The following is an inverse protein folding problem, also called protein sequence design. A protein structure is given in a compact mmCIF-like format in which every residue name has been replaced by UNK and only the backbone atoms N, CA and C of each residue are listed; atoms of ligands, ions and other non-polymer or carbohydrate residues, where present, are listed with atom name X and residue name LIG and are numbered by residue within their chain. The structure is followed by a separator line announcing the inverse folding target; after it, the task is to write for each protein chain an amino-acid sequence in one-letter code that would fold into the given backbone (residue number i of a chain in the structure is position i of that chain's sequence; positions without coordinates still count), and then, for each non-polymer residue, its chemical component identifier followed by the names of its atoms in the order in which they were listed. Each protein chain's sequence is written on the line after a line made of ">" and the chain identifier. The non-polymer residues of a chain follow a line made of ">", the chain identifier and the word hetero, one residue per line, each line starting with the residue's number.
data_IF_672643215544
#
_entry.id   IF_672643215544
#
_cell.length_a   1.000
_cell.length_b   1.000
_cell.length_c   1.000
_cell.angle_alpha   90.00
_cell.angle_beta   90.00
_cell.angle_gamma   90.00
#
_symmetry.space_group_name_H-M   'P 1'
#
loop_
_entity.id
_entity.type
_entity.pdbx_description
1 polymer ?
#
# COMPACT_ATOMS: atom_id res chain seq x y z
N UNK A 1 -9.85 4.72 -3.27
CA UNK A 1 -10.93 3.69 -2.98
C UNK A 1 -10.44 2.47 -2.48
N UNK A 2 -11.27 1.78 -1.49
CA UNK A 2 -10.75 0.75 -1.07
C UNK A 2 -10.62 -0.45 -2.54
N UNK A 3 -9.38 -1.45 -3.10
CA UNK A 3 -9.63 -1.88 -4.05
C UNK A 3 -10.94 -2.61 -4.53
N UNK A 4 -11.23 -3.62 -2.74
CA UNK A 4 -12.22 -4.41 -3.22
C UNK A 4 -13.74 -3.80 -3.45
N UNK A 5 -14.15 -2.32 -3.00
CA UNK A 5 -15.31 -2.24 -3.10
C UNK A 5 -15.59 -1.89 -5.04
N UNK A 6 -13.94 -2.72 -5.48
CA UNK A 6 -14.52 -2.49 -7.36
C UNK A 6 -14.26 -4.17 -7.63
N UNK A 7 -14.33 -4.92 -6.77
CA UNK A 7 -13.96 -5.96 -7.03
C UNK A 7 -15.67 -7.08 -7.47
N UNK A 8 -16.35 -6.19 -6.69
CA UNK A 8 -18.05 -6.68 -6.45
C UNK A 8 -18.69 -6.54 -7.55
N UNK A 9 -18.57 -5.27 -8.12
CA UNK A 9 -19.29 -4.79 -9.35
C UNK A 9 -19.11 -5.60 -10.28
N UNK A 10 -17.51 -5.63 -10.73
CA UNK A 10 -16.38 -5.80 -11.59
C UNK A 10 -17.04 -7.41 -11.90
N UNK A 11 -17.18 -8.32 -10.74
CA UNK A 11 -17.70 -9.48 -11.09
C UNK A 11 -18.49 -9.94 -11.59
N UNK A 12 -19.57 -8.93 -11.25
CA UNK A 12 -21.00 -9.13 -11.41
C UNK A 12 -21.02 -8.93 -12.97
N UNK A 13 -20.47 -7.91 -13.54
CA UNK A 13 -20.15 -7.43 -14.51
C UNK A 13 -19.45 -8.37 -15.59
N UNK A 14 -18.45 -8.66 -15.17
CA UNK A 14 -17.42 -9.80 -16.43
C UNK A 14 -17.10 -11.19 -15.83
N UNK A 15 -17.67 -12.00 -15.05
CA UNK A 15 -18.03 -12.94 -14.46
C UNK A 15 -16.50 -13.68 -13.71
N UNK A 16 -16.78 -14.92 -13.43
CA UNK A 16 -14.96 -15.41 -12.27
C UNK A 16 -14.55 -15.69 -13.62
N UNK A 17 -13.08 -15.27 -13.24
CA UNK A 17 -11.74 -15.70 -14.13
C UNK A 17 -10.19 -14.60 -14.34
N UNK A 18 -10.07 -15.40 -15.45
CA UNK A 18 -8.78 -13.64 -15.58
C UNK A 18 -8.85 -13.10 -16.25
N UNK A 19 -10.16 -13.22 -16.87
CA UNK A 19 -10.54 -11.38 -18.01
C UNK A 19 -11.10 -10.20 -16.67
N UNK A 20 -12.16 -11.01 -15.70
CA UNK A 20 -12.38 -9.86 -14.69
C UNK A 20 -11.39 -9.77 -14.10
N UNK A 21 -10.34 -10.39 -13.70
CA UNK A 21 -9.35 -9.93 -13.03
C UNK A 21 -8.22 -8.80 -13.61
N UNK A 22 -7.86 -8.83 -14.82
CA UNK A 22 -7.25 -7.77 -15.81
C UNK A 22 -7.95 -6.46 -15.35
N UNK A 23 -9.52 -6.61 -15.88
CA UNK A 23 -9.98 -5.50 -16.48
C UNK A 23 -10.03 -4.40 -14.70
N UNK A 24 -10.33 -5.99 -13.23
CA UNK A 24 -10.45 -5.01 -11.90
C UNK A 24 -9.26 -4.16 -11.71
N UNK A 25 -7.90 -5.07 -12.60
CA UNK A 25 -6.46 -4.50 -12.10
C UNK A 25 -6.33 -3.34 -12.57
N UNK A 26 -6.46 -3.23 -14.04
CA UNK A 26 -6.71 -1.73 -14.97
C UNK A 26 -7.56 -0.31 -14.06
N UNK A 27 -8.50 -0.91 -13.70
CA UNK A 27 -9.51 -0.06 -13.29
C UNK A 27 -9.01 0.63 -12.21
N UNK A 28 -7.87 -0.42 -11.03
CA UNK A 28 -7.73 0.16 -9.83
C UNK A 28 -6.27 0.84 -9.76
N UNK A 29 -5.38 0.51 -11.03
CA UNK A 29 -4.44 1.27 -11.92
C UNK A 29 -4.34 2.49 -12.12
N UNK A 30 -5.38 2.59 -12.83
CA UNK A 30 -6.06 3.75 -13.31
C UNK A 30 -5.58 4.88 -12.86
N UNK A 31 -6.22 5.54 -11.16
CA UNK A 31 -6.07 6.31 -10.17
C UNK A 31 -4.52 7.04 -9.98
N UNK A 32 -3.96 5.76 -9.26
CA UNK A 32 -2.61 6.40 -8.63
C UNK A 32 -1.68 6.54 -9.85
N UNK A 33 -2.08 6.19 -11.36
CA UNK A 33 -0.96 6.74 -12.50
C UNK A 33 -1.09 8.14 -13.07
N UNK A 34 -3.11 8.21 -12.55
CA UNK A 34 -3.26 9.97 -13.08
C UNK A 34 -2.87 10.92 -12.20
N UNK A 35 -2.99 10.51 -11.16
CA UNK A 35 -2.31 11.26 -9.93
C UNK A 35 -1.41 11.61 -10.05
N UNK A 36 0.00 10.61 -9.84
CA UNK A 36 1.29 11.21 -10.19
C UNK A 36 1.81 11.89 -11.58
N UNK A 37 1.12 11.54 -12.89
CA UNK A 37 1.75 12.18 -13.80
C UNK A 37 1.12 13.57 -13.88
N UNK A 38 0.14 13.74 -12.83
CA UNK A 38 -0.75 15.29 -12.93
C UNK A 38 0.09 15.67 -12.14
N UNK A 39 1.13 14.79 -11.06
CA UNK A 39 1.81 16.14 -10.21
C UNK A 39 2.69 16.02 -10.68
N UNK A 40 3.39 15.15 -11.54
CA UNK A 40 5.19 15.20 -12.27
C UNK A 40 5.00 16.72 -13.08
N UNK A 41 3.56 16.56 -14.23
CA UNK A 41 3.29 17.70 -14.63
C UNK A 41 3.73 19.02 -14.10
N UNK A 42 2.59 18.89 -13.26
CA UNK A 42 2.61 20.41 -12.22
C UNK A 42 4.02 20.46 -12.15
N UNK A 43 4.93 19.82 -11.26
CA UNK A 43 6.12 19.70 -10.63
C UNK A 43 7.12 21.04 -11.96
N UNK A 44 6.69 20.66 -13.21
CA UNK A 44 7.80 21.65 -13.92
C UNK A 44 7.73 22.63 -13.40
N UNK A 45 9.18 23.72 -13.46
CA UNK A 45 9.51 24.74 -13.39
C UNK A 45 8.56 25.62 -14.55
N UNK A 46 8.24 26.28 -14.20
CA UNK A 46 7.77 27.62 -14.84
C UNK A 46 8.76 28.11 -16.08
N UNK A 47 9.52 28.07 -16.25
CA UNK A 47 10.64 28.78 -16.67
C UNK A 47 10.97 27.59 -17.83
N UNK A 48 11.22 26.72 -17.89
CA UNK A 48 10.96 25.41 -18.75
C UNK A 48 10.02 25.40 -19.45
N UNK A 49 8.44 25.88 -19.04
CA UNK A 49 7.29 26.16 -20.01
C UNK A 49 7.97 26.92 -21.14
N UNK A 50 8.35 28.61 -19.93
CA UNK A 50 8.33 29.97 -20.56
C UNK A 50 9.64 29.69 -21.75
N UNK A 51 10.36 29.25 -21.64
CA UNK A 51 11.46 28.42 -22.35
C UNK A 51 10.75 27.87 -24.13
N UNK A 52 9.61 26.72 -23.78
CA UNK A 52 9.49 26.43 -24.98
C UNK A 52 8.42 27.01 -25.10
N UNK A 53 7.78 28.00 -25.18
CA UNK A 53 6.68 28.69 -25.37
C UNK A 53 7.25 29.31 -26.01
N UNK A 54 8.76 30.39 -26.15
CA UNK A 54 9.58 31.70 -26.39
C UNK A 54 10.23 31.16 -27.92
N UNK A 55 10.47 29.37 -27.41
CA UNK A 55 11.26 28.63 -28.72
C UNK A 55 9.60 28.31 -29.98
N UNK A 56 8.69 28.78 -29.32
CA UNK A 56 7.82 28.81 -30.69
C UNK A 56 6.50 27.51 -30.88
N UNK A 57 6.67 26.27 -29.62
CA UNK A 57 6.58 25.08 -29.10
C UNK A 57 4.67 25.66 -29.45
N UNK A 58 3.99 24.79 -29.85
CA UNK A 58 2.30 24.71 -30.03
C UNK A 58 2.40 23.88 -28.99
N UNK A 59 0.71 23.70 -28.18
CA UNK A 59 0.71 23.23 -26.97
C UNK A 59 1.15 21.54 -27.34
N UNK A 60 0.56 21.17 -28.61
CA UNK A 60 1.07 19.70 -28.50
C UNK A 60 2.34 19.36 -28.32
N UNK A 61 3.48 20.20 -29.07
CA UNK A 61 4.89 20.30 -28.83
C UNK A 61 5.43 20.42 -27.61
N UNK A 62 4.26 21.54 -27.05
CA UNK A 62 5.05 21.95 -25.57
C UNK A 62 4.58 20.18 -24.32
N UNK A 63 3.80 19.73 -24.73
CA UNK A 63 2.99 18.68 -24.28
C UNK A 63 4.59 17.60 -24.39
N UNK A 64 4.47 17.42 -25.57
CA UNK A 64 5.21 15.79 -25.67
C UNK A 64 7.02 16.07 -25.80
N UNK A 65 7.28 17.46 -26.03
CA UNK A 65 9.08 17.32 -25.69
C UNK A 65 9.28 18.46 -25.29
N UNK A 66 8.78 19.15 -24.11
CA UNK A 66 9.12 19.67 -23.45
C UNK A 66 8.64 19.32 -21.75
N UNK A 67 6.89 19.27 -21.04
CA UNK A 67 6.62 18.80 -20.12
C UNK A 67 7.19 17.24 -19.77
N UNK A 68 6.39 16.38 -20.62
CA UNK A 68 6.50 14.51 -20.53
C UNK A 68 7.96 14.39 -20.27
N UNK A 69 9.06 15.32 -21.59
CA UNK A 69 10.83 14.87 -20.82
C UNK A 69 10.91 15.20 -19.78
N UNK A 70 10.69 16.24 -19.05
CA UNK A 70 11.07 17.16 -17.86
C UNK A 70 10.47 16.51 -17.01
N UNK A 71 9.15 16.19 -16.78
CA UNK A 71 8.07 14.84 -15.89
C UNK A 71 9.02 13.93 -15.65
N UNK A 72 9.45 13.35 -16.56
CA UNK A 72 9.87 12.04 -17.13
C UNK A 72 9.73 11.16 -15.55
N UNK A 73 10.84 11.76 -14.73
CA UNK A 73 11.37 11.12 -13.43
C UNK A 73 10.20 11.17 -12.65
N UNK A 74 9.64 11.64 -12.78
CA UNK A 74 7.77 11.39 -11.40
C UNK A 74 6.67 10.66 -12.05
N UNK A 75 6.99 10.73 -13.98
CA UNK A 75 5.88 9.93 -14.62
C UNK A 75 6.21 8.48 -14.12
N UNK A 76 7.58 7.95 -14.03
CA UNK A 76 7.89 6.54 -14.15
C UNK A 76 8.06 6.35 -12.31
N UNK A 77 8.16 7.01 -11.67
CA UNK A 77 7.21 7.15 -10.07
C UNK A 77 6.16 6.76 -10.29
N UNK A 78 5.16 7.41 -10.62
CA UNK A 78 3.91 6.69 -11.06
C UNK A 78 3.82 5.44 -11.52
N UNK A 79 4.05 5.36 -12.64
CA UNK A 79 4.72 3.29 -13.37
C UNK A 79 5.00 2.39 -11.89
N UNK A 80 6.20 2.67 -11.34
CA UNK A 80 6.47 2.19 -9.92
C UNK A 80 5.32 1.63 -8.87
N UNK A 81 4.67 2.56 -8.68
CA UNK A 81 3.23 2.87 -7.96
C UNK A 81 2.32 2.12 -8.74
N UNK A 82 2.15 1.83 -9.67
CA UNK A 82 1.29 1.15 -10.77
C UNK A 82 1.35 -0.41 -10.24
N UNK A 83 3.05 -0.76 -10.35
CA UNK A 83 3.45 -2.42 -10.59
C UNK A 83 2.78 -2.44 -8.74
N UNK A 84 3.14 -2.25 -7.61
CA UNK A 84 2.99 -2.47 -6.72
C UNK A 84 1.55 -2.61 -6.77
N UNK A 85 0.83 -1.55 -7.44
CA UNK A 85 -1.02 -1.92 -6.62
C UNK A 85 -1.56 -3.31 -7.71
N UNK A 86 -0.50 -3.51 -8.98
CA UNK A 86 -0.85 -4.89 -10.08
C UNK A 86 -0.71 -6.23 -9.23
N UNK A 87 0.52 -6.26 -8.33
CA UNK A 87 0.99 -7.09 -7.60
C UNK A 87 -0.08 -7.86 -6.63
N UNK A 88 -0.81 -6.30 -5.79
CA UNK A 88 -1.71 -6.54 -4.92
C UNK A 88 -2.73 -7.25 -5.08
N UNK A 89 -2.96 -6.37 -6.62
CA UNK A 89 -4.11 -6.75 -7.05
C UNK A 89 -4.16 -8.60 -7.53
N UNK A 90 -3.35 -9.43 -8.47
CA UNK A 90 -2.96 -10.30 -8.79
C UNK A 90 -3.12 -11.27 -7.64
N UNK A 91 -2.33 -11.03 -6.44
CA UNK A 91 -3.46 -11.75 -4.84
C UNK A 91 -4.63 -11.61 -5.01
N UNK A 92 -5.11 -10.10 -4.78
CA UNK A 92 -6.66 -10.27 -4.60
C UNK A 92 -7.70 -10.94 -5.84
N UNK A 93 -7.12 -11.13 -6.94
CA UNK A 93 -7.60 -11.53 -8.24
C UNK A 93 -8.02 -13.34 -7.91
N UNK A 94 -7.15 -14.02 -7.12
CA UNK A 94 -7.11 -15.15 -7.24
C UNK A 94 -8.76 -15.37 -6.13
N UNK A 95 -8.97 -14.79 -5.50
CA UNK A 95 -10.18 -15.02 -4.66
C UNK A 95 -11.91 -14.72 -5.84
N UNK A 96 -11.37 -14.41 -7.40
CA UNK A 96 -12.41 -14.30 -7.96
C UNK A 96 -12.08 -15.27 -9.28
N UNK A 97 -11.12 -16.60 -8.62
CA UNK A 97 -10.75 -17.35 -9.66
C UNK A 97 -9.92 -17.35 -10.52
N UNK A 98 -9.23 -16.20 -10.78
CA UNK A 98 -7.69 -15.70 -11.32
C UNK A 98 -7.06 -17.20 -11.05
N UNK A 99 -5.87 -17.72 -12.13
CA UNK A 99 -5.00 -18.59 -11.38
C UNK A 99 -3.97 -18.00 -11.65
N UNK A 100 -2.35 -18.49 -10.70
CA UNK A 100 -1.29 -17.52 -11.09
C UNK A 100 -0.72 -18.04 -9.42
N UNK A 101 0.03 -17.32 -9.01
CA UNK A 101 0.98 -17.90 -7.79
C UNK A 101 0.03 -17.02 -6.70
N UNK A 102 -0.63 -15.63 -6.90
CA UNK A 102 -1.76 -15.74 -5.77
C UNK A 102 -3.04 -16.92 -5.68
N UNK A 103 -3.53 -18.00 -6.82
CA UNK A 103 -3.86 -18.81 -6.44
C UNK A 103 -3.21 -19.99 -5.39
N UNK A 104 -2.57 -20.09 -5.60
CA UNK A 104 -1.17 -20.93 -4.65
C UNK A 104 -1.61 -20.42 -3.46
N UNK A 105 -0.73 -18.88 -3.11
CA UNK A 105 -1.21 -18.74 -1.74
C UNK A 105 -2.21 -18.75 -1.24
N UNK A 106 -3.31 -18.65 -1.70
CA UNK A 106 -4.96 -18.55 -1.15
C UNK A 106 -5.26 -19.87 -0.98
N UNK A 107 -4.58 -21.01 -2.03
CA UNK A 107 -4.98 -22.27 -1.62
C UNK A 107 -4.04 -22.92 -0.20
N UNK A 108 -2.66 -22.83 -0.05
CA UNK A 108 -2.32 -22.87 1.24
C UNK A 108 -2.33 -22.04 2.83
N UNK A 109 -2.73 -20.65 2.38
CA UNK A 109 -3.86 -20.37 3.54
C UNK A 109 -4.45 -20.96 3.72
N UNK A 110 -5.38 -21.17 3.02
CA UNK A 110 -6.79 -22.07 3.21
C UNK A 110 -6.64 -23.61 4.36
N UNK A 111 -5.60 -24.37 3.21
CA UNK A 111 -4.82 -24.97 4.03
C UNK A 111 -4.07 -25.08 5.33
N UNK A 112 -3.76 -23.98 5.58
CA UNK A 112 -2.65 -23.69 6.55
C UNK A 112 -1.01 -24.51 6.82
N UNK A 113 -1.03 -24.43 5.40
CA UNK A 113 -0.02 -24.75 4.99
C UNK A 113 1.06 -23.83 5.10
N UNK A 114 1.68 -23.64 6.23
CA UNK A 114 2.23 -22.27 6.12
C UNK A 114 3.41 -22.32 5.15
N UNK A 115 4.35 -22.93 5.14
CA UNK A 115 5.32 -23.50 4.30
C UNK A 115 5.41 -22.78 2.77
N UNK A 116 4.13 -23.66 2.14
CA UNK A 116 3.88 -23.59 0.73
C UNK A 116 3.40 -21.69 0.67
N UNK A 117 2.25 -21.35 1.48
CA UNK A 117 2.16 -20.11 1.69
C UNK A 117 3.23 -18.86 1.71
N UNK A 118 4.54 -19.12 2.29
CA UNK A 118 5.51 -18.74 2.70
C UNK A 118 6.41 -18.14 1.19
N UNK A 119 6.41 -19.59 0.46
CA UNK A 119 6.97 -20.10 -0.19
C UNK A 119 6.67 -18.86 -1.98
N UNK A 120 5.41 -19.21 -1.90
CA UNK A 120 4.23 -18.73 -3.11
C UNK A 120 4.17 -16.99 -2.74
N UNK A 121 4.02 -16.54 -1.62
CA UNK A 121 4.51 -15.38 -1.25
C UNK A 121 5.84 -14.17 -1.44
N UNK A 122 6.82 -15.05 -0.83
CA UNK A 122 8.17 -14.70 -1.32
C UNK A 122 8.36 -14.76 -2.97
N UNK A 123 8.27 -15.46 -3.48
CA UNK A 123 7.91 -15.88 -5.18
C UNK A 123 7.42 -14.38 -5.60
N UNK A 124 5.94 -13.93 -4.83
CA UNK A 124 5.59 -13.31 -5.69
C UNK A 124 6.38 -12.04 -5.19
N UNK A 125 6.66 -11.57 -4.32
CA UNK A 125 7.39 -10.42 -3.35
C UNK A 125 8.58 -10.27 -4.57
N UNK A 126 9.81 -11.34 -4.01
CA UNK A 126 10.74 -10.98 -5.11
C UNK A 126 10.84 -10.61 -6.84
N UNK A 127 9.63 -11.31 -7.32
CA UNK A 127 9.39 -10.49 -8.88
C UNK A 127 8.62 -8.89 -8.40
N UNK A 128 7.70 -8.58 -7.56
CA UNK A 128 7.52 -6.71 -7.48
C UNK A 128 8.91 -6.63 -7.06
N UNK A 129 9.73 -6.87 -6.20
CA UNK A 129 11.08 -6.18 -5.96
C UNK A 129 11.98 -6.32 -7.03
N UNK A 130 12.11 -6.61 -8.11
CA UNK A 130 12.72 -6.97 -9.25
C UNK A 130 12.17 -5.99 -10.04
N UNK A 131 11.17 -5.96 -10.41
CA UNK A 131 10.32 -5.24 -11.27
C UNK A 131 10.12 -3.57 -10.60
N UNK A 132 10.38 -3.52 -9.41
CA UNK A 132 10.60 -2.16 -8.89
C UNK A 132 11.83 -1.37 -9.20
N UNK A 133 12.83 -1.87 -9.02
CA UNK A 133 14.26 -2.18 -9.07
C UNK A 133 14.74 -1.92 -10.66
N UNK A 134 13.67 -2.37 -11.12
CA UNK A 134 14.15 -2.37 -12.86
C UNK A 134 13.64 -0.87 -13.14
N UNK A 135 12.16 -1.07 -12.80
CA UNK A 135 11.10 0.66 -13.04
C UNK A 135 12.06 1.74 -12.49
N UNK A 136 12.99 1.87 -11.12
CA UNK A 136 13.81 2.72 -10.57
C UNK A 136 14.63 3.01 -11.33
N UNK A 137 15.60 1.69 -11.69
CA UNK A 137 16.81 1.98 -12.19
C UNK A 137 16.62 2.75 -14.09
N UNK A 138 15.56 2.52 -14.46
CA UNK A 138 14.82 2.95 -15.50
C UNK A 138 14.77 4.70 -15.52
N UNK A 139 13.61 5.19 -14.53
CA UNK A 139 13.64 6.21 -14.02
C UNK A 139 14.43 7.54 -13.67
N UNK A 140 15.77 6.60 -13.36
CA UNK A 140 17.01 7.04 -12.53
C UNK A 140 17.81 7.18 -14.07
N UNK A 141 17.99 6.86 -15.12
CA UNK A 141 18.63 7.01 -16.18
C UNK A 141 18.56 8.18 -16.84
N UNK A 142 19.33 8.84 -16.51
CA UNK A 142 20.10 10.29 -17.27
C UNK A 142 20.26 9.95 -18.84
N UNK A 143 19.36 10.75 -19.14
CA UNK A 143 19.18 11.38 -20.79
C UNK A 143 20.39 11.81 -20.87
N UNK A 144 21.35 11.69 -21.55
CA UNK A 144 22.85 12.89 -22.30
C UNK A 144 21.81 13.56 -23.10
N UNK A 145 21.68 14.55 -23.16
CA UNK A 145 21.32 15.86 -24.21
C UNK A 145 21.97 16.13 -24.93
N UNK A 146 23.51 15.71 -24.30
CA UNK A 146 24.42 16.86 -25.08
C UNK A 146 25.60 16.00 -25.92
N UNK A 147 25.16 14.70 -26.04
CA UNK A 147 26.34 13.91 -26.31
C UNK A 147 25.68 13.50 -28.09
N UNK A 148 27.07 13.57 -29.28
CA UNK A 148 26.98 13.69 -30.64
C UNK A 148 27.24 12.18 -30.56
N UNK A 149 26.61 11.09 -29.42
CA UNK A 149 26.21 9.76 -29.90
C UNK A 149 25.56 9.26 -30.74
N UNK A 150 25.85 8.54 -32.27
CA UNK A 150 24.87 7.69 -33.14
C UNK A 150 23.91 7.08 -32.15
N UNK A 151 22.67 6.66 -33.31
CA UNK A 151 21.44 5.90 -32.66
C UNK A 151 21.98 4.67 -32.07
N UNK A 152 23.10 4.27 -33.17
CA UNK A 152 23.58 2.82 -32.32
C UNK A 152 24.54 2.32 -30.59
N UNK A 153 25.43 3.77 -30.78
CA UNK A 153 26.22 3.83 -29.35
C UNK A 153 25.16 4.16 -28.18
N UNK A 154 24.00 5.23 -28.58
CA UNK A 154 22.77 5.82 -27.67
C UNK A 154 21.93 4.17 -26.98
N UNK A 155 21.92 3.39 -27.53
CA UNK A 155 20.65 2.34 -27.84
C UNK A 155 21.90 1.17 -27.97
N UNK A 156 23.17 0.97 -27.62
CA UNK A 156 23.88 -0.32 -27.40
C UNK A 156 23.14 -1.51 -26.47
N UNK A 157 23.05 -0.83 -25.43
CA UNK A 157 22.32 -2.33 -24.83
C UNK A 157 20.96 -2.33 -24.99
N UNK A 158 19.98 -1.75 -25.44
CA UNK A 158 18.53 -1.94 -26.10
C UNK A 158 18.57 -2.66 -27.41
N UNK A 159 19.80 -2.52 -27.71
CA UNK A 159 19.83 -3.38 -29.40
C UNK A 159 20.05 -4.86 -28.97
N UNK A 160 21.12 -5.01 -27.69
CA UNK A 160 21.82 -6.34 -27.03
C UNK A 160 20.76 -6.72 -26.94
N UNK A 161 19.99 -6.52 -26.21
CA UNK A 161 19.26 -6.84 -24.91
C UNK A 161 17.90 -7.24 -25.88
N UNK A 162 17.92 -6.57 -27.00
CA UNK A 162 16.62 -6.78 -27.87
C UNK A 162 16.92 -7.80 -29.30
N UNK A 163 18.27 -7.84 -29.67
CA UNK A 163 18.77 -9.15 -30.14
C UNK A 163 18.83 -10.76 -29.55
N UNK A 164 19.36 -10.29 -28.08
CA UNK A 164 19.04 -11.55 -27.41
C UNK A 164 17.94 -12.38 -27.32
N UNK A 165 16.43 -10.88 -27.36
CA UNK A 165 15.23 -11.46 -26.34
C UNK A 165 14.32 -11.76 -28.27
N UNK A 166 15.10 -11.37 -29.10
CA UNK A 166 14.99 -12.26 -30.29
C UNK A 166 15.33 -13.97 -30.92
N UNK A 167 16.68 -13.91 -30.32
CA UNK A 167 17.56 -15.18 -30.31
C UNK A 167 16.41 -16.09 -29.60
N UNK A 168 15.96 -15.51 -28.48
CA UNK A 168 15.52 -17.00 -27.50
C UNK A 168 14.48 -16.78 -28.01
N UNK A 169 13.39 -15.69 -28.39
CA UNK A 169 12.24 -16.43 -29.12
C UNK A 169 12.40 -16.81 -30.57
N UNK A 170 13.50 -16.99 -31.28
CA UNK A 170 13.83 -17.72 -32.44
C UNK A 170 14.37 -19.42 -31.63
N UNK A 171 15.18 -19.31 -31.07
CA UNK A 171 15.71 -20.83 -30.28
C UNK A 171 14.40 -21.31 -30.19
N UNK A 172 13.63 -20.68 -29.37
CA UNK A 172 12.20 -21.41 -28.71
C UNK A 172 11.29 -21.78 -29.96
N UNK A 173 10.79 -20.96 -30.67
CA UNK A 173 10.07 -21.06 -31.94
C UNK A 173 10.93 -22.74 -32.70
N UNK A 174 11.95 -22.63 -33.37
CA UNK A 174 13.02 -23.94 -34.11
C UNK A 174 12.59 -24.54 -32.68
N UNK A 175 12.91 -24.54 -31.71
CA UNK A 175 13.11 -25.81 -30.59
C UNK A 175 11.82 -26.37 -30.37
N UNK A 176 11.09 -26.10 -30.48
CA UNK A 176 9.58 -26.44 -30.44
C UNK A 176 9.21 -27.09 -31.78
N UNK A 177 9.76 -26.85 -33.74
CA UNK A 177 9.30 -27.55 -34.29
C UNK A 177 10.65 -28.75 -34.51
N UNK A 178 11.76 -28.50 -34.20
CA UNK A 178 12.60 -29.40 -34.63
C UNK A 178 12.89 -30.47 -33.57
N UNK A 179 12.95 -30.30 -32.06
CA UNK A 179 12.65 -31.15 -30.83
C UNK A 179 11.92 -31.50 -30.08
N UNK A 180 10.83 -31.91 -30.38
CA UNK A 180 9.42 -32.06 -30.12
C UNK A 180 9.87 -32.21 -28.42
N UNK A 181 10.18 -33.11 -27.99
CA UNK A 181 10.23 -34.23 -27.32
C UNK A 181 11.48 -33.61 -26.10
N UNK A 182 12.91 -33.00 -26.85
CA UNK A 182 14.21 -32.88 -25.69
C UNK A 182 13.50 -31.30 -25.29
N UNK A 183 13.04 -30.11 -26.10
CA UNK A 183 12.45 -29.42 -25.89
C UNK A 183 11.36 -29.34 -25.07
N UNK A 184 10.60 -30.03 -24.98
CA UNK A 184 9.50 -29.76 -23.42
C UNK A 184 10.22 -30.10 -22.17
N UNK A 185 11.88 -30.57 -22.34
CA UNK A 185 12.07 -30.63 -20.74
C UNK A 185 13.25 -29.50 -21.21
N UNK A 186 13.24 -28.86 -21.45
CA UNK A 186 14.13 -27.41 -21.22
C UNK A 186 13.07 -26.00 -21.07
N UNK A 187 11.43 -25.96 -21.54
CA UNK A 187 10.49 -25.86 -21.00
C UNK A 187 9.69 -25.74 -19.98
N UNK A 188 9.75 -27.34 -19.94
CA UNK A 188 8.86 -27.60 -18.27
C UNK A 188 9.94 -27.60 -17.30
N UNK A 189 10.30 -27.28 -16.65
CA UNK A 189 11.60 -27.89 -15.48
C UNK A 189 10.13 -28.60 -14.50
N UNK A 190 10.47 -29.68 -14.96
CA UNK A 190 9.95 -31.19 -14.32
C UNK A 190 9.38 -31.35 -12.57
N UNK A 191 7.93 -30.17 -12.53
CA UNK A 191 7.67 -30.56 -11.30
C UNK A 191 8.54 -30.94 -9.89
N UNK A 192 8.94 -33.12 -10.74
CA UNK A 192 9.41 -33.40 -9.85
C UNK A 192 10.84 -33.60 -8.87
N UNK A 193 11.39 -31.90 -10.14
CA UNK A 193 12.74 -31.52 -9.59
C UNK A 193 12.77 -30.29 -9.22
N UNK A 194 11.27 -29.72 -8.28
CA UNK A 194 11.35 -28.54 -7.58
C UNK A 194 11.58 -28.54 -6.83
N UNK A 195 12.57 -27.48 -6.13
CA UNK A 195 13.09 -27.49 -5.11
C UNK A 195 12.15 -26.29 -4.18
N UNK A 196 10.95 -27.53 -2.96
CA UNK A 196 10.16 -26.63 -2.28
C UNK A 196 11.09 -26.18 -0.79
N UNK A 197 11.07 -25.71 -1.10
CA UNK A 197 11.68 -24.69 0.54
C UNK A 197 10.90 -24.72 1.46
N UNK A 198 9.40 -25.14 1.53
CA UNK A 198 8.36 -25.02 2.37
C UNK A 198 8.47 -26.09 3.59
N UNK A 199 9.33 -26.86 3.33
CA UNK A 199 9.88 -28.05 4.82
C UNK A 199 10.79 -26.84 5.58
N UNK A 200 11.31 -26.35 4.82
CA UNK A 200 12.35 -25.74 5.88
C UNK A 200 11.64 -24.51 7.10
N UNK A 201 10.69 -23.99 6.11
CA UNK A 201 9.86 -22.72 6.54
C UNK A 201 8.87 -23.38 7.58
N UNK A 202 8.50 -24.38 7.41
CA UNK A 202 7.62 -25.31 8.83
C UNK A 202 8.11 -25.35 9.95
N UNK A 203 9.68 -26.06 9.70
CA UNK A 203 10.13 -26.82 10.67
C UNK A 203 10.62 -25.30 11.66
N UNK A 204 11.10 -23.99 10.74
CA UNK A 204 11.34 -22.87 11.36
C UNK A 204 10.37 -21.99 12.41
N UNK A 205 9.20 -22.16 11.59
CA UNK A 205 7.93 -22.01 12.85
C UNK A 205 7.41 -22.51 13.70
N UNK A 206 7.97 -23.84 13.61
CA UNK A 206 7.44 -25.09 14.37
C UNK A 206 8.20 -25.25 15.56
N UNK A 207 9.98 -24.68 15.56
CA UNK A 207 10.58 -24.17 16.50
C UNK A 207 10.40 -22.70 17.32
N UNK A 208 9.68 -21.70 16.29
CA UNK A 208 9.64 -20.17 16.97
C UNK A 208 8.47 -20.89 17.70
N UNK A 209 7.30 -21.71 17.03
CA UNK A 209 5.76 -21.70 18.00
C UNK A 209 6.19 -22.21 19.29
N UNK A 210 7.16 -23.66 19.50
CA UNK A 210 7.12 -24.68 20.20
C UNK A 210 8.16 -23.94 21.16
N UNK A 211 9.49 -22.98 21.36
CA UNK A 211 10.11 -22.57 22.05
C UNK A 211 9.70 -21.22 22.33
N UNK A 212 8.74 -20.45 21.94
CA UNK A 212 7.65 -19.15 22.66
C UNK A 212 6.40 -19.48 22.74
N UNK A 213 5.82 -20.69 22.84
CA UNK A 213 4.49 -20.85 22.81
C UNK A 213 3.98 -20.30 23.63
N UNK A 214 4.30 -20.35 25.09
CA UNK A 214 4.05 -19.91 26.29
C UNK A 214 3.65 -18.37 26.34
N UNK A 215 4.90 -17.42 26.21
CA UNK A 215 4.74 -15.94 25.96
C UNK A 215 4.10 -15.39 24.51
N UNK A 216 3.95 -16.12 23.35
CA UNK A 216 2.79 -16.23 22.42
C UNK A 216 1.55 -16.09 23.09
N UNK A 217 1.20 -17.65 23.48
CA UNK A 217 0.07 -17.56 24.13
C UNK A 217 -0.60 -16.39 25.02
N UNK A 218 0.14 -16.03 26.10
CA UNK A 218 0.12 -15.55 26.81
C UNK A 218 -0.36 -13.84 26.75
N UNK A 219 0.41 -13.55 25.55
CA UNK A 219 0.44 -12.09 24.96
C UNK A 219 -0.50 -12.06 24.04
N UNK A 220 -1.23 -13.06 23.38
CA UNK A 220 -2.23 -13.54 22.65
C UNK A 220 -3.69 -12.71 23.70
N UNK A 221 -3.56 -13.87 24.53
CA UNK A 221 -4.58 -13.91 25.56
C UNK A 221 -4.94 -12.46 26.40
N UNK A 222 -3.68 -11.89 26.61
CA UNK A 222 -3.76 -10.42 27.46
C UNK A 222 -4.26 -9.84 26.10
N UNK A 223 -3.64 -9.27 25.03
CA UNK A 223 -4.41 -8.79 24.03
C UNK A 223 -5.70 -8.63 23.54
N UNK A 224 -6.25 -10.33 23.42
CA UNK A 224 -7.73 -10.40 23.13
C UNK A 224 -8.90 -9.78 24.44
N UNK A 225 -8.12 -10.47 25.47
CA UNK A 225 -9.37 -10.00 26.75
C UNK A 225 -9.26 -8.67 27.26
N UNK A 226 -8.23 -8.11 27.79
CA UNK A 226 -7.46 -6.65 28.40
C UNK A 226 -7.57 -5.60 27.36
N UNK A 227 -7.26 -5.98 25.96
CA UNK A 227 -7.30 -4.80 24.94
C UNK A 227 -8.26 -4.95 24.46
N UNK A 228 -8.26 -5.95 23.25
CA UNK A 228 -9.76 -5.77 22.16
C UNK A 228 -11.04 -6.10 22.27
N UNK A 229 -11.45 -6.88 23.65
CA UNK A 229 -12.25 -7.43 23.59
C UNK A 229 -13.26 -5.66 24.23
N UNK A 230 -12.52 -5.02 25.26
CA UNK A 230 -13.01 -3.93 25.82
C UNK A 230 -13.19 -2.92 24.80
N UNK A 231 -12.36 -2.74 23.51
CA UNK A 231 -12.18 -1.68 22.55
C UNK A 231 -13.28 -1.92 21.60
N UNK A 232 -13.93 -3.23 21.48
CA UNK A 232 -14.98 -4.20 20.91
C UNK A 232 -16.01 -3.66 21.52
N UNK A 233 -16.17 -3.44 22.49
CA UNK A 233 -17.20 -3.54 23.50
C UNK A 233 -17.50 -1.91 23.46
N UNK A 234 -16.79 -1.39 23.84
CA UNK A 234 -16.58 0.02 23.90
C UNK A 234 -17.67 0.54 22.44
N UNK A 235 -17.10 0.22 21.41
CA UNK A 235 -17.67 0.73 19.82
C UNK A 235 -18.94 0.06 19.49
N UNK A 236 -18.90 -0.99 19.87
CA UNK A 236 -20.66 -2.22 19.58
C UNK A 236 -22.16 -1.47 20.82
N UNK A 237 -21.38 -0.93 21.93
CA UNK A 237 -22.32 -0.79 23.07
C UNK A 237 -22.66 1.24 22.88
N UNK A 238 -22.03 1.66 22.30
CA UNK A 238 -22.34 3.06 21.99
C UNK A 238 -23.69 3.22 21.23
N UNK A 239 -24.87 3.67 21.05
CA UNK A 239 -25.80 4.51 20.94
C UNK A 239 -25.27 4.99 19.65
N UNK A 240 -26.15 4.87 18.35
CA UNK A 240 -25.83 5.08 16.98
C UNK A 240 -25.98 6.19 17.07
N UNK A 241 -27.14 7.54 17.72
CA UNK A 241 -27.32 8.53 17.56
C UNK A 241 -25.74 9.16 18.43
N UNK A 242 -25.11 8.81 19.30
CA UNK A 242 -24.12 9.06 20.31
C UNK A 242 -22.95 9.00 19.20
N UNK A 243 -22.40 8.03 18.69
CA UNK A 243 -21.27 7.53 17.49
C UNK A 243 -22.02 8.77 16.46
N UNK A 244 -22.79 8.82 16.11
CA UNK A 244 -23.00 10.30 14.84
C UNK A 244 -22.61 11.20 15.35
N UNK A 245 -23.36 12.04 16.77
CA UNK A 245 -22.72 13.01 17.15
C UNK A 245 -21.59 13.03 17.48
N UNK A 246 -21.03 12.05 18.05
CA UNK A 246 -19.50 12.37 18.32
C UNK A 246 -18.36 12.89 16.89
N UNK A 247 -19.13 11.79 15.68
CA UNK A 247 -18.13 11.40 14.52
C UNK A 247 -18.79 12.97 13.89
N UNK A 248 -19.57 13.65 13.79
CA UNK A 248 -19.88 14.84 13.05
C UNK A 248 -19.47 15.85 14.20
N UNK A 249 -19.63 15.99 14.98
CA UNK A 249 -19.29 16.79 15.97
C UNK A 249 -17.77 17.12 16.11
N UNK A 250 -16.86 16.14 16.12
CA UNK A 250 -15.29 16.08 15.63
C UNK A 250 -15.06 16.86 14.40
N UNK A 251 -16.09 15.94 13.00
CA UNK A 251 -15.85 16.98 11.50
C UNK A 251 -16.37 18.82 11.88
N UNK A 252 -17.26 19.07 12.85
CA UNK A 252 -17.57 20.22 12.97
C UNK A 252 -16.41 20.93 13.58
N UNK A 253 -15.78 20.75 14.45
CA UNK A 253 -14.78 21.59 15.32
C UNK A 253 -13.32 21.32 14.52
N UNK A 254 -13.30 20.45 13.88
CA UNK A 254 -11.81 19.95 12.93
C UNK A 254 -11.97 21.12 11.67
N UNK A 255 -13.12 20.79 11.04
CA UNK A 255 -12.91 21.70 9.56
C UNK A 255 -14.50 22.06 9.25
N UNK A 256 -14.99 22.85 10.25
CA UNK A 256 -16.02 23.56 10.06
C UNK A 256 -17.98 22.99 9.83
N UNK A 257 -18.79 23.67 9.18
CA UNK A 257 -19.53 23.12 8.77
C UNK A 257 -19.67 22.28 7.56
N UNK A 258 -19.13 22.56 6.68
CA UNK A 258 -18.52 21.38 5.47
C UNK A 258 -18.02 20.05 5.52
N UNK A 259 -17.28 20.24 6.94
CA UNK A 259 -16.95 19.18 6.81
C UNK A 259 -17.55 18.35 7.58
N UNK A 260 -18.28 19.20 8.39
CA UNK A 260 -19.15 18.24 9.61
C UNK A 260 -20.49 17.76 8.31
N UNK A 261 -21.30 18.80 7.69
CA UNK A 261 -22.34 17.90 6.51
C UNK A 261 -21.67 16.75 5.67
N UNK A 262 -20.78 16.61 5.22
CA UNK A 262 -19.76 15.95 4.64
C UNK A 262 -19.73 14.47 5.19
N UNK A 263 -19.12 14.59 6.86
CA UNK A 263 -19.26 13.55 7.51
C UNK A 263 -20.68 12.84 8.16
N UNK A 264 -21.36 13.55 8.00
CA UNK A 264 -22.90 13.43 8.60
C UNK A 264 -23.40 12.56 7.48
N UNK A 265 -23.32 13.09 6.07
CA UNK A 265 -24.13 12.18 5.03
C UNK A 265 -23.17 10.85 4.83
N UNK A 266 -22.10 10.81 5.10
CA UNK A 266 -21.35 9.50 5.00
C UNK A 266 -21.50 8.21 6.15
N UNK A 267 -22.11 9.13 7.24
CA UNK A 267 -21.77 8.20 8.26
C UNK A 267 -23.39 7.77 9.03
N UNK A 268 -24.53 8.84 8.23
CA UNK A 268 -26.16 8.42 8.07
C UNK A 268 -25.87 7.54 6.71
N UNK A 269 -25.06 7.37 5.77
CA UNK A 269 -25.49 6.20 4.87
C UNK A 269 -24.96 4.91 5.99
N UNK A 270 -23.72 4.94 6.05
CA UNK A 270 -23.62 3.67 6.98
C UNK A 270 -24.36 3.38 8.23
N UNK A 271 -25.35 4.09 8.76
CA UNK A 271 -26.11 3.98 10.14
C UNK A 271 -27.34 3.53 9.25
N UNK A 272 -28.11 3.85 8.31
CA UNK A 272 -28.88 3.07 7.56
C UNK A 272 -28.93 2.22 6.91
N UNK A 273 -27.58 1.52 6.82
CA UNK A 273 -27.05 0.29 6.14
C UNK A 273 -27.61 -1.04 7.39
N UNK A 274 -27.71 -2.28 7.03
CA UNK A 274 -27.60 -3.77 7.67
C UNK A 274 -26.50 -3.78 8.44
N UNK A 275 -25.28 -2.70 8.26
CA UNK A 275 -24.37 -3.62 8.70
C UNK A 275 -23.54 -2.23 9.32
N UNK A 276 -24.20 -1.65 9.60
CA UNK A 276 -23.31 -0.77 11.32
C UNK A 276 -22.86 -1.57 12.37
N UNK A 277 -23.25 -2.18 12.87
CA UNK A 277 -22.25 -3.42 13.70
C UNK A 277 -21.16 -3.49 12.99
N UNK A 278 -21.41 -4.23 11.89
CA UNK A 278 -20.00 -4.51 11.13
C UNK A 278 -18.79 -3.38 10.65
N UNK A 279 -19.15 -2.26 10.47
CA UNK A 279 -18.88 -0.80 10.52
C UNK A 279 -18.18 -0.77 11.41
N UNK A 280 -18.64 -0.37 12.69
CA UNK A 280 -17.63 -0.12 13.87
C UNK A 280 -17.00 -1.54 14.11
N UNK A 281 -16.96 -2.47 13.78
CA UNK A 281 -15.92 -3.68 14.10
C UNK A 281 -14.55 -3.41 13.16
N UNK A 282 -15.03 -2.68 11.84
CA UNK A 282 -13.84 -2.12 10.75
C UNK A 282 -13.38 -1.15 11.49
N UNK A 283 -13.97 0.13 11.79
CA UNK A 283 -13.86 0.59 12.47
C UNK A 283 -12.64 0.68 13.51
N UNK A 284 -13.41 0.16 14.38
CA UNK A 284 -12.31 0.12 16.17
C UNK A 284 -11.05 -1.03 15.52
N UNK A 285 -10.97 -1.97 14.51
CA UNK A 285 -9.78 -2.27 14.46
C UNK A 285 -8.89 -1.37 13.40
N UNK A 286 -9.46 -0.42 12.59
CA UNK A 286 -8.21 0.43 11.65
C UNK A 286 -7.87 1.40 13.16
N UNK A 287 -8.98 1.77 13.66
CA UNK A 287 -8.97 3.47 14.74
C UNK A 287 -7.39 3.10 15.63
N UNK A 288 -7.64 1.48 16.10
CA UNK A 288 -6.59 1.18 16.98
C UNK A 288 -5.16 0.68 16.30
N UNK A 289 -5.28 0.21 15.43
CA UNK A 289 -4.14 -0.17 14.67
C UNK A 289 -3.85 1.19 14.11
N UNK A 290 -3.93 2.08 13.69
CA UNK A 290 -3.81 3.32 13.23
C UNK A 290 -2.96 3.91 14.21
N UNK A 291 -3.47 4.02 15.42
CA UNK A 291 -3.01 5.00 16.58
C UNK A 291 -1.72 3.99 17.21
N UNK A 292 -1.63 2.94 16.85
CA UNK A 292 -0.38 1.89 17.62
C UNK A 292 0.61 2.60 16.41
N UNK A 293 0.27 2.15 15.25
CA UNK A 293 1.14 2.29 13.90
C UNK A 293 1.87 3.48 13.83
N UNK A 294 0.97 4.50 13.99
CA UNK A 294 1.59 5.80 14.57
C UNK A 294 2.55 6.21 15.59
N UNK A 295 2.48 5.62 16.63
CA UNK A 295 3.04 5.97 17.89
C UNK A 295 4.75 5.34 17.25
N UNK A 296 4.58 3.73 16.97
CA UNK A 296 5.46 3.10 16.83
C UNK A 296 6.44 4.15 15.44
N UNK A 297 5.50 4.37 14.29
CA UNK A 297 6.26 4.79 13.17
C UNK A 297 6.98 6.04 13.79
N UNK A 298 6.23 7.01 14.71
CA UNK A 298 6.92 8.35 14.50
C UNK A 298 8.22 7.81 15.71
N UNK A 299 8.09 7.31 16.62
CA UNK A 299 8.94 7.19 17.72
C UNK A 299 10.25 6.31 16.80
N UNK A 300 10.09 5.60 16.20
CA UNK A 300 11.04 4.58 14.95
C UNK A 300 11.58 5.88 14.31
N UNK A 301 11.08 6.29 13.33
CA UNK A 301 11.39 7.45 12.43
C UNK A 301 11.88 8.87 13.03
N UNK A 302 12.09 9.02 14.16
CA UNK A 302 12.57 10.05 14.82
C UNK A 302 13.75 9.61 14.90
N UNK A 303 13.90 8.61 15.71
CA UNK A 303 15.15 8.28 16.45
C UNK A 303 16.00 7.61 15.20
N UNK A 304 15.64 6.99 14.14
CA UNK A 304 16.34 6.87 12.88
C UNK A 304 16.63 8.15 12.48
N UNK A 305 16.08 9.25 12.20
CA UNK A 305 16.62 10.80 11.79
C UNK A 305 18.00 11.31 11.88
N UNK A 306 18.08 10.78 13.25
CA UNK A 306 19.49 11.39 14.17
C UNK A 306 20.44 10.92 13.63
N UNK A 307 20.57 10.04 13.05
CA UNK A 307 21.93 9.77 12.19
C UNK A 307 21.20 9.09 10.38
N UNK A 308 22.14 9.81 9.65
CA UNK A 308 22.08 9.89 8.42
C UNK A 308 22.17 8.14 7.84
N UNK A 309 22.63 7.58 8.17
CA UNK A 309 22.79 6.10 7.58
C UNK A 309 21.51 4.97 8.29
N UNK A 310 21.55 5.44 9.47
CA UNK A 310 20.04 4.96 10.20
C UNK A 310 18.92 5.22 9.46
N UNK A 311 18.61 6.40 8.73
CA UNK A 311 17.47 6.87 8.24
C UNK A 311 17.87 6.68 6.51
N UNK A 312 18.64 6.23 6.21
CA UNK A 312 18.52 6.18 5.22
C UNK A 312 18.80 4.37 4.79
N UNK A 313 18.86 3.46 5.99
CA UNK A 313 18.61 2.00 6.03
C UNK A 313 17.21 2.05 6.21
N UNK A 314 16.70 2.62 7.30
CA UNK A 314 15.18 2.99 7.73
C UNK A 314 14.29 3.19 6.76
N UNK A 315 14.87 3.86 5.97
CA UNK A 315 14.08 4.21 4.17
C UNK A 315 13.69 3.05 3.63
N UNK A 316 15.39 2.64 3.25
CA UNK A 316 15.43 1.28 2.35
C UNK A 316 14.80 -0.04 2.94
N UNK A 317 14.61 -0.37 4.38
CA UNK A 317 13.54 -1.07 4.88
C UNK A 317 11.99 -0.93 4.22
N UNK A 318 11.96 0.49 4.58
CA UNK A 318 10.35 1.12 4.08
C UNK A 318 9.60 0.73 2.62
N UNK A 319 10.99 0.93 2.21
CA UNK A 319 10.51 0.52 0.48
C UNK A 319 10.61 -1.08 0.02
N UNK A 320 11.72 -1.54 0.46
CA UNK A 320 10.98 -3.41 0.72
C UNK A 320 9.94 -3.74 1.12
N UNK A 321 9.54 -3.35 2.50
CA UNK A 321 8.53 -3.94 3.39
C UNK A 321 7.25 -3.33 2.33
N UNK A 322 7.44 -1.88 1.65
CA UNK A 322 5.71 -1.41 0.70
C UNK A 322 6.14 -2.17 -0.74
N UNK A 323 7.02 -3.09 -1.30
CA UNK A 323 7.05 -4.07 -2.17
C UNK A 323 6.20 -4.97 -1.80
N UNK A 324 6.22 -5.62 -0.57
CA UNK A 324 5.55 -6.57 -0.64
C UNK A 324 4.27 -6.67 -0.36
N UNK A 325 3.20 -7.51 -1.10
CA UNK A 325 2.11 -7.79 -1.35
C UNK A 325 1.54 -7.54 0.36
N UNK A 326 0.25 -7.23 0.79
CA UNK A 326 -0.22 -7.15 1.81
C UNK A 326 -0.28 -8.59 2.88
N UNK A 327 -0.75 -9.66 1.85
CA UNK A 327 -0.70 -10.85 2.26
C UNK A 327 0.02 -11.37 2.87
N UNK A 328 1.26 -11.04 2.18
CA UNK A 328 2.32 -11.91 3.07
C UNK A 328 2.65 -11.42 4.57
N UNK A 329 2.28 -10.35 4.70
CA UNK A 329 2.08 -10.36 6.36
C UNK A 329 1.71 -11.09 6.86
N UNK A 330 0.67 -11.62 6.32
CA UNK A 330 -0.93 -12.18 7.08
C UNK A 330 -0.13 -13.63 7.84
N UNK A 331 0.41 -13.96 7.15
CA UNK A 331 0.95 -15.67 6.95
C UNK A 331 1.71 -16.09 8.54
N UNK A 332 2.51 -14.73 8.58
CA UNK A 332 3.55 -14.79 9.68
C UNK A 332 2.90 -14.92 11.10
N UNK A 333 1.97 -14.06 11.08
CA UNK A 333 1.53 -13.69 12.28
C UNK A 333 -0.07 -14.61 12.75
N UNK A 334 -0.63 -14.60 11.37
CA UNK A 334 -1.36 -16.22 11.66
C UNK A 334 -0.73 -17.39 12.41
N UNK A 335 0.10 -17.68 11.95
CA UNK A 335 1.29 -19.04 12.36
C UNK A 335 1.33 -18.82 13.94
N UNK A 336 1.52 -17.76 14.44
CA UNK A 336 2.07 -16.83 15.89
C UNK A 336 0.85 -17.25 16.65
N UNK A 337 -0.43 -16.53 16.21
CA UNK A 337 -1.59 -16.04 16.99
C UNK A 337 -2.50 -16.94 16.95
N UNK A 338 -3.00 -17.38 15.45
CA UNK A 338 -3.96 -18.11 15.06
C UNK A 338 -4.63 -17.44 14.26
N UNK A 339 -5.86 -17.84 14.10
CA UNK A 339 -7.18 -17.58 13.36
C UNK A 339 -7.87 -16.24 14.15
N UNK A 340 -7.35 -15.19 14.58
CA UNK A 340 -7.89 -14.50 15.42
C UNK A 340 -8.00 -12.96 15.51
N UNK A 341 -8.52 -12.57 15.65
CA UNK A 341 -8.49 -10.87 15.78
C UNK A 341 -7.21 -9.96 16.08
N UNK A 342 -6.53 -10.77 17.00
CA UNK A 342 -4.97 -10.24 17.28
C UNK A 342 -4.35 -10.44 15.99
N UNK A 343 -4.54 -11.70 15.09
CA UNK A 343 -3.44 -11.66 13.73
C UNK A 343 -3.48 -10.42 12.86
N UNK A 344 -5.02 -10.66 12.81
CA UNK A 344 -5.27 -9.10 12.16
C UNK A 344 -4.82 -8.37 12.53
N UNK A 345 -4.69 -8.01 13.50
CA UNK A 345 -4.38 -6.34 14.42
C UNK A 345 -2.88 -5.90 14.12
N UNK A 346 -2.72 -7.34 14.65
CA UNK A 346 -0.62 -7.50 14.59
C UNK A 346 -0.18 -7.14 12.90
N UNK A 347 -1.31 -7.54 12.09
CA UNK A 347 -0.78 -7.62 10.77
C UNK A 347 -0.98 -6.07 9.67
N UNK A 348 -1.96 -5.45 10.88
CA UNK A 348 -2.37 -4.27 10.43
C UNK A 348 -1.41 -2.87 10.97
N UNK A 349 -0.55 -3.37 12.15
CA UNK A 349 0.43 -2.70 12.83
C UNK A 349 1.35 -2.62 12.38
N UNK A 350 1.70 -3.78 11.97
CA UNK A 350 3.50 -3.96 10.97
C UNK A 350 3.18 -3.35 9.69
N UNK A 351 2.22 -3.65 9.10
CA UNK A 351 1.72 -3.26 7.64
C UNK A 351 1.99 -1.28 7.55
N UNK A 352 1.02 -1.18 8.32
CA UNK A 352 0.63 0.59 8.58
C UNK A 352 1.88 1.35 9.59
N UNK A 353 2.38 0.63 9.78
CA UNK A 353 4.01 1.06 10.72
C UNK A 353 4.64 2.26 9.51
N UNK A 354 4.83 1.03 8.34
CA UNK A 354 5.52 1.67 7.58
C UNK A 354 5.22 2.95 6.96
N UNK A 355 4.77 3.55 6.29
CA UNK A 355 4.80 5.10 6.10
C UNK A 355 4.46 5.51 6.85
N UNK A 356 3.88 5.93 8.26
CA UNK A 356 4.16 6.33 9.43
C UNK A 356 5.80 6.72 9.97
N UNK A 357 6.41 5.59 9.53
CA UNK A 357 7.95 5.87 9.80
C UNK A 357 8.35 6.49 8.39
N UNK A 358 8.32 6.36 7.50
CA UNK A 358 8.40 6.69 6.43
C UNK A 358 8.36 8.46 5.80
N UNK A 359 7.17 9.02 6.49
CA UNK A 359 6.59 10.18 6.12
C UNK A 359 7.67 11.11 7.34
N UNK A 360 7.62 10.31 8.75
CA UNK A 360 7.96 10.78 9.83
C UNK A 360 9.87 11.23 9.28
N UNK A 361 10.54 10.31 8.82
CA UNK A 361 11.87 10.32 8.18
C UNK A 361 12.22 11.65 7.32
N UNK A 362 11.50 11.40 6.21
CA UNK A 362 11.23 12.40 5.20
C UNK A 362 10.54 13.86 5.29
N UNK A 363 9.67 14.31 6.85
CA UNK A 363 9.29 15.31 6.89
C UNK A 363 10.13 15.95 7.85
N UNK A 364 10.81 15.17 8.42
CA UNK A 364 11.90 15.77 9.41
C UNK A 364 13.58 16.06 8.42
N UNK A 365 12.96 15.33 7.60
CA UNK A 365 14.33 15.66 6.81
C UNK A 365 14.09 16.73 5.38
N UNK A 366 13.20 17.41 5.23
CA UNK A 366 12.36 18.17 4.53
C UNK A 366 12.69 19.50 5.75
N UNK A 367 12.73 19.83 6.27
CA UNK A 367 13.23 21.08 7.66
C UNK A 367 14.78 21.70 7.19
N UNK A 368 14.81 22.89 6.43
CA UNK A 368 15.41 23.51 5.93
C UNK A 368 16.83 23.55 6.93
N UNK A 369 18.02 23.24 6.22
CA UNK A 369 19.26 23.00 6.77
C UNK A 369 19.66 24.18 7.96
N UNK A 370 19.96 25.69 7.39
CA UNK A 370 19.54 26.62 7.52
C UNK A 370 18.98 27.08 9.33
N UNK A 371 18.04 26.47 9.47
CA UNK A 371 17.32 26.64 10.48
C UNK A 371 17.84 25.92 11.69
N UNK A 372 18.71 24.79 11.19
CA UNK A 372 19.46 23.76 12.14
C UNK A 372 20.66 24.46 12.48
N UNK A 373 21.18 25.35 11.80
CA UNK A 373 22.30 26.27 12.42
C UNK A 373 22.14 27.40 12.99
N UNK A 374 20.70 27.77 12.59
CA UNK A 374 20.42 29.05 13.38
C UNK A 374 20.00 28.70 14.91
N UNK A 375 19.41 27.35 15.22
CA UNK A 375 18.86 26.71 16.42
C UNK A 375 20.34 26.35 17.00
N UNK A 376 21.23 26.14 16.49
CA UNK A 376 22.55 25.59 17.28
C UNK A 376 22.93 26.71 17.60
N UNK A 377 22.99 27.99 16.80
CA UNK A 377 23.71 29.02 17.48
C UNK A 377 23.28 29.62 18.78
N UNK A 378 21.31 29.63 18.53
CA UNK A 378 20.78 30.33 19.78
C UNK A 378 20.47 29.42 20.53
N UNK A 379 22.02 28.26 20.86
CA UNK A 379 21.70 27.41 22.52
C UNK A 379 20.56 26.34 22.43
N UNK A 380 20.17 26.16 21.69
CA UNK A 380 19.01 25.68 21.76
C UNK A 380 19.39 23.87 21.64
N UNK A 381 19.15 23.00 22.78
CA UNK A 381 19.45 22.08 23.05
C UNK A 381 18.72 20.72 21.74
N UNK A 382 19.34 18.96 21.86
CA UNK A 382 18.95 18.82 20.51
C UNK A 382 17.19 18.46 21.19
N UNK A 383 16.25 17.88 22.36
CA UNK A 383 15.36 18.06 22.93
C UNK A 383 14.74 19.21 21.98
N UNK A 384 14.70 19.96 22.48
CA UNK A 384 13.93 21.77 22.24
C UNK A 384 14.02 21.53 20.69
N UNK A 385 15.49 21.67 19.95
CA UNK A 385 15.34 21.79 18.49
C UNK A 385 13.92 20.47 17.57
N UNK A 386 13.87 19.17 18.21
CA UNK A 386 13.27 18.61 17.87
C UNK A 386 11.68 18.77 17.97
N UNK A 387 11.31 19.50 19.56
CA UNK A 387 10.01 19.70 19.98
C UNK A 387 9.67 21.26 19.26
N UNK A 388 10.67 22.09 18.97
CA UNK A 388 10.22 23.16 19.07
C UNK A 388 10.55 23.74 17.49
N UNK A 389 11.07 23.05 16.98
CA UNK A 389 11.40 23.61 15.63
C UNK A 389 11.18 22.51 14.48
N UNK A 390 11.69 21.14 14.82
CA UNK A 390 11.49 19.76 13.77
C UNK A 390 10.31 19.59 13.49
N UNK A 391 9.31 19.70 14.42
CA UNK A 391 8.11 18.74 14.91
C UNK A 391 7.17 19.49 13.88
N UNK A 392 7.25 20.94 14.32
CA UNK A 392 5.85 21.98 13.84
C UNK A 392 6.73 22.05 12.55
N UNK A 393 7.38 22.04 11.64
CA UNK A 393 8.11 22.47 10.60
C UNK A 393 7.52 20.81 9.77
N UNK A 394 7.97 19.94 10.37
CA UNK A 394 7.74 18.24 9.29
C UNK A 394 6.08 18.10 9.57
N UNK A 395 5.32 18.51 10.51
CA UNK A 395 4.30 18.35 10.75
C UNK A 395 3.14 17.88 9.61
N UNK A 396 3.38 18.88 8.36
CA UNK A 396 2.59 18.61 7.50
C UNK A 396 2.73 17.32 6.66
N UNK A 397 3.87 16.93 6.27
CA UNK A 397 4.61 15.76 5.90
C UNK A 397 4.02 14.63 7.02
N UNK A 398 3.97 15.06 8.55
CA UNK A 398 3.70 13.83 9.44
C UNK A 398 2.28 13.22 9.13
N UNK A 399 1.16 14.23 8.95
CA UNK A 399 0.27 14.03 8.72
C UNK A 399 -0.53 13.60 7.24
N UNK A 400 0.01 13.38 6.08
CA UNK A 400 0.32 12.81 4.87
C UNK A 400 0.81 11.28 5.41
N UNK A 401 1.73 11.28 6.43
CA UNK A 401 2.13 9.77 7.04
C UNK A 401 0.85 9.20 7.55
N UNK A 402 0.40 9.98 8.34
CA UNK A 402 -0.92 9.35 8.88
C UNK A 402 -2.46 8.85 7.84
N UNK A 403 -2.28 10.03 7.61
CA UNK A 403 -3.25 9.82 6.05
C UNK A 403 -2.90 8.12 5.32
N UNK A 404 -1.86 8.06 5.00
CA UNK A 404 -1.38 6.90 4.46
C UNK A 404 -1.72 5.66 5.42
N UNK A 405 -1.03 5.85 6.17
CA UNK A 405 -1.27 5.02 7.47
C UNK A 405 -2.92 4.05 7.83
N UNK A 406 -3.31 5.20 7.54
CA UNK A 406 -5.22 4.77 7.85
C UNK A 406 -5.59 4.10 6.23
N UNK A 407 -5.64 4.62 5.36
CA UNK A 407 -5.10 3.78 4.30
C UNK A 407 -5.09 2.22 3.89
N UNK A 408 -3.44 2.18 5.07
CA UNK A 408 -3.21 0.76 4.88
C UNK A 408 -3.66 0.17 5.99
N UNK A 409 -4.14 1.01 6.99
CA UNK A 409 -4.60 0.27 8.11
C UNK A 409 -6.15 -0.61 7.65
N UNK A 410 -6.78 0.19 6.72
CA UNK A 410 -8.42 -0.31 6.22
C UNK A 410 -7.84 -0.95 5.55
N UNK A 411 -7.00 -1.21 4.54
CA UNK A 411 -6.72 -1.88 3.52
C UNK A 411 -6.30 -3.33 4.06
N UNK A 412 -5.51 -3.57 4.97
CA UNK A 412 -5.08 -4.87 5.56
C UNK A 412 -6.02 -5.38 6.63
N UNK A 413 -7.34 -4.14 7.50
CA UNK A 413 -8.75 -4.90 8.20
C UNK A 413 -9.12 -5.80 6.99
N UNK A 414 -9.42 -4.81 5.99
CA UNK A 414 -10.24 -5.92 5.15
C UNK A 414 -9.21 -7.16 4.44
N UNK A 415 -8.20 -7.09 4.37
CA UNK A 415 -7.38 -8.36 3.96
C UNK A 415 -7.63 -9.32 5.41
N UNK A 416 -7.41 -9.23 6.16
CA UNK A 416 -7.95 -9.51 7.92
C UNK A 416 -9.52 -10.18 7.62
N UNK A 417 -10.61 -10.54 6.97
CA UNK A 417 -11.43 -10.68 6.55
C UNK A 417 -10.91 -12.04 6.18
N UNK A 418 -10.04 -12.56 5.61
CA UNK A 418 -9.19 -13.94 5.03
C UNK A 418 -9.42 -14.87 5.89
N UNK A 419 -9.02 -14.28 7.05
CA UNK A 419 -8.86 -15.12 8.11
C UNK A 419 -9.79 -15.34 9.80
N UNK A 420 -11.19 -14.74 9.31
CA UNK A 420 -12.17 -14.93 9.55
C UNK A 420 -12.60 -14.03 10.54
N UNK A 421 -11.90 -12.86 10.38
CA UNK A 421 -12.85 -11.42 11.44
C UNK A 421 -14.34 -10.97 10.97
N UNK A 422 -14.98 -11.14 11.74
CA UNK A 422 -16.16 -10.56 11.55
C UNK A 422 -16.72 -8.95 11.00
N UNK A 423 -15.76 -8.55 10.10
CA UNK A 423 -15.67 -7.06 9.93
C UNK A 423 -16.49 -7.12 8.62
N UNK A 424 -16.35 -6.07 7.90
CA UNK A 424 -16.81 -5.74 6.63
C UNK A 424 -16.52 -6.58 5.69
N UNK A 425 -15.26 -6.96 5.41
CA UNK A 425 -14.54 -7.35 4.60
C UNK A 425 -14.73 -8.85 4.61
N UNK A 426 -15.12 -9.37 5.76
CA UNK A 426 -16.07 -10.90 5.73
C UNK A 426 -17.31 -11.12 4.80
N UNK A 427 -18.00 -10.40 5.15
CA UNK A 427 -19.08 -10.02 4.41
C UNK A 427 -19.05 -9.87 2.66
N UNK A 428 -18.37 -9.17 2.63
CA UNK A 428 -17.69 -9.00 1.02
C UNK A 428 -17.27 -10.26 0.77
N UNK A 429 -15.89 -10.90 1.42
CA UNK A 429 -15.73 -12.68 0.46
C UNK A 429 -17.50 -13.09 0.53
N UNK A 430 -18.20 -13.62 1.52
CA UNK A 430 -19.33 -14.11 1.02
C UNK A 430 -20.12 -13.67 -0.34
N UNK A 431 -20.29 -12.42 0.01
CA UNK A 431 -20.91 -11.71 -1.45
C UNK A 431 -20.68 -12.04 -2.51
N UNK A 432 -19.12 -12.06 -2.56
CA UNK A 432 -17.96 -12.64 -3.99
C UNK A 432 -18.35 -13.91 -4.11
N UNK A 433 -19.16 -15.01 -2.95
CA UNK A 433 -19.03 -16.09 -3.27
C UNK A 433 -20.62 -16.60 -3.69
N UNK A 434 -21.40 -15.33 -3.17
CA UNK A 434 -22.78 -16.05 -3.67
C UNK A 434 -23.37 -15.36 -5.02
N UNK A 435 -23.94 -15.77 -5.51
CA UNK A 435 -24.11 -15.42 -7.54
C UNK A 435 -25.48 -13.96 -7.15
N UNK A 436 -26.19 -14.30 -5.47
CA UNK A 436 -27.34 -13.21 -5.54
C UNK A 436 -26.51 -11.98 -4.98
N UNK A 437 -25.02 -12.15 -4.40
CA UNK A 437 -24.44 -11.29 -3.67
C UNK A 437 -24.14 -9.63 -4.14
N UNK A 438 -24.75 -9.67 -5.21
CA UNK A 438 -23.74 -8.71 -5.56
C UNK A 438 -24.24 -6.95 -5.20
N UNK A 439 -25.60 -7.08 -5.09
CA UNK A 439 -26.01 -5.98 -4.50
C UNK A 439 -25.43 -5.82 -2.92
N UNK A 440 -25.21 -6.55 -2.43
CA UNK A 440 -24.66 -6.89 -0.74
C UNK A 440 -23.58 -5.97 -0.47
N UNK A 441 -22.65 -7.16 -1.48
CA UNK A 441 -20.69 -6.55 -2.07
C UNK A 441 -20.94 -4.88 -2.24
N UNK A 442 -21.75 -4.67 -3.22
CA UNK A 442 -21.24 -3.44 -3.59
C UNK A 442 -21.58 -2.07 -2.61
N UNK A 443 -22.49 -2.77 -1.58
CA UNK A 443 -23.18 -1.53 -0.40
C UNK A 443 -22.17 -1.70 0.51
N UNK A 444 -21.57 -3.25 1.23
CA UNK A 444 -20.37 -3.35 2.14
C UNK A 444 -19.40 -2.29 0.95
N UNK A 445 -18.79 -2.26 0.05
CA UNK A 445 -17.28 -2.04 -0.79
C UNK A 445 -17.98 -0.09 0.02
N UNK A 446 -19.38 0.11 -0.52
CA UNK A 446 -19.31 1.23 0.04
C UNK A 446 -18.95 2.02 1.09
N UNK A 447 -19.52 1.37 2.07
CA UNK A 447 -19.56 1.67 3.25
C UNK A 447 -17.70 1.48 4.19
N UNK A 448 -17.07 0.53 3.75
CA UNK A 448 -15.29 0.73 3.39
C UNK A 448 -15.33 2.37 2.90
N UNK A 449 -15.62 2.58 2.26
CA UNK A 449 -15.12 3.45 1.27
C UNK A 449 -15.27 4.65 1.88
N UNK A 450 -16.61 4.65 2.58
CA UNK A 450 -17.29 5.86 3.61
C UNK A 450 -16.27 5.88 4.67
N UNK A 451 -16.10 4.74 5.33
CA UNK A 451 -15.10 4.97 6.40
C UNK A 451 -13.47 5.65 6.50
N UNK A 452 -13.25 5.34 5.43
CA UNK A 452 -12.19 5.80 4.54
C UNK A 452 -12.10 7.21 4.21
N UNK A 453 -12.77 7.79 3.84
CA UNK A 453 -13.22 9.36 3.26
C UNK A 453 -13.43 9.92 4.50
N UNK A 454 -14.52 9.38 5.61
CA UNK A 454 -14.97 9.78 6.87
C UNK A 454 -13.25 10.45 7.16
N UNK A 455 -12.61 9.36 7.31
CA UNK A 455 -10.97 9.67 8.19
C UNK A 455 -9.86 10.52 7.33
N UNK A 456 -10.09 10.66 5.97
CA UNK A 456 -9.37 11.43 4.95
C UNK A 456 -9.75 13.02 5.25
N UNK A 457 -11.38 12.86 5.36
CA UNK A 457 -11.67 14.23 5.35
C UNK A 457 -11.62 15.00 6.36
N UNK A 458 -11.29 13.88 8.00
CA UNK A 458 -11.14 14.64 9.39
C UNK A 458 -9.20 15.05 8.92
N UNK A 459 -8.88 14.45 8.50
CA UNK A 459 -7.26 14.32 8.37
C UNK A 459 -7.00 15.84 7.44
N UNK A 460 -7.25 15.67 6.63
CA UNK A 460 -7.08 17.42 5.51
C UNK A 460 -7.95 18.51 5.71
N UNK A 461 -8.79 18.32 6.77
CA UNK A 461 -9.58 19.70 7.44
C UNK A 461 -8.66 19.89 8.82
N UNK A 462 -7.71 18.43 9.40
CA UNK A 462 -6.79 19.10 10.37
C UNK A 462 -5.71 19.68 10.11
N UNK A 463 -5.27 19.38 8.75
CA UNK A 463 -3.95 19.65 8.30
C UNK A 463 -3.95 21.28 7.67
N UNK A 464 -4.96 21.50 7.08
CA UNK A 464 -5.85 22.72 6.74
C UNK A 464 -5.81 24.10 7.80
N UNK A 465 -6.07 23.50 9.00
CA UNK A 465 -6.50 24.13 10.03
C UNK A 465 -5.13 24.53 10.63
N UNK A 466 -4.35 23.58 10.40
CA UNK A 466 -2.72 23.86 11.22
C UNK A 466 -1.89 24.69 9.97
N UNK A 467 -1.94 24.34 9.28
CA UNK A 467 -0.99 25.13 8.30
C UNK A 467 -1.73 26.58 8.49
N UNK A 468 -2.63 26.75 8.13
CA UNK A 468 -3.11 28.04 8.29
C UNK A 468 -2.69 28.75 9.96
N UNK A 469 -2.23 27.71 10.89
CA UNK A 469 -1.86 28.26 12.10
C UNK A 469 -0.43 28.97 12.25
N UNK A 470 0.48 28.00 10.99
CA UNK A 470 1.50 27.84 11.44
C UNK A 470 2.24 29.06 10.01
N UNK A 471 1.45 29.69 9.26
CA UNK A 471 1.68 30.33 8.10
C UNK A 471 2.10 29.60 7.11
N UNK A 472 2.09 28.28 6.72
CA UNK A 472 2.44 27.90 5.54
C UNK A 472 1.15 27.64 4.96
N UNK A 473 1.03 28.16 3.54
CA UNK A 473 0.50 28.60 2.77
C UNK A 473 1.13 27.23 1.44
#
# INVERSE_FOLDING_TARGET
>A
MPQYAVLVPALVLFGVGDHAAVIITMVVAIPPMILLTLLGLRAVPPEVIEAGRMSGCNNFQLMFKVLIPTARRDILIGVNQVIMVCFSMAVISAFIGAKGLGFNLLLALNQLNIGLALEAGLCISLIAILLDKMSLAWANKQTDYFGNLTFYQRNKNLLFFGVIFVIGIVLAYVGTFLFKDTFNYLFEIPHNKGISTADFWNKGVDWIFDTFFIYIKAFNTWLIQDVLQPMRALYLRMPAIATIVLVVGAGYLIGGLRSALVVCALTLFIAFSPWWDRALVTAYMATFGVIVSCIIGFTVGTLCFQNKHSANFMLGVCDIFQTFPSFVYLIPVMMLFGITDTSVLIAVIVYATIPATRYTIEGLRSVPAGLHDAATMSGVNKFQRLTKIEFPLAFPHMMLGINQTIVFALFMVIIGAFIGTEDLGQYILKALSDKKGAGIGLTLGICVAFIALIFDNLIRAYVQKRKKHLGID
#
